data_IF_328786194821
#
_entry.id   IF_328786194821
#
_cell.length_a   1.000
_cell.length_b   1.000
_cell.length_c   1.000
_cell.angle_alpha   90.00
_cell.angle_beta   90.00
_cell.angle_gamma   90.00
#
_symmetry.space_group_name_H-M   'P 1'
#
loop_
_entity.id
_entity.type
_entity.pdbx_description
1 polymer ?
#
# COMPACT_ATOMS: atom_id res chain seq x y z
N UNK A 1 15.63 -19.01 -4.75
CA UNK A 1 14.64 -18.90 -3.62
C UNK A 1 13.99 -18.22 -2.81
N UNK A 2 14.75 -17.14 -2.30
CA UNK A 2 14.39 -15.59 -1.85
C UNK A 2 12.97 -15.10 -2.31
N UNK A 3 12.78 -14.92 -3.17
CA UNK A 3 12.17 -13.97 -3.80
C UNK A 3 10.54 -14.73 -3.61
N UNK A 4 10.21 -16.41 -3.96
CA UNK A 4 8.85 -16.54 -4.35
C UNK A 4 8.51 -16.41 -2.48
N UNK A 5 9.47 -17.12 -2.08
CA UNK A 5 8.73 -16.72 -0.11
C UNK A 5 8.55 -15.24 0.62
N UNK A 6 9.35 -14.18 -0.30
CA UNK A 6 8.65 -13.14 0.53
C UNK A 6 7.10 -12.66 -0.64
N UNK A 7 7.23 -13.17 -1.96
CA UNK A 7 5.52 -13.11 -2.35
C UNK A 7 4.61 -13.63 -1.77
N UNK A 8 4.84 -15.20 -0.76
CA UNK A 8 4.26 -15.89 0.04
C UNK A 8 3.74 -15.07 1.31
N UNK A 9 4.85 -14.46 1.87
CA UNK A 9 4.72 -13.40 3.17
C UNK A 9 3.76 -12.62 2.86
N UNK A 10 4.29 -12.01 1.87
CA UNK A 10 2.92 -10.53 1.03
C UNK A 10 1.79 -11.02 1.26
N UNK A 11 1.30 -12.14 0.94
CA UNK A 11 -0.27 -12.98 0.50
C UNK A 11 -0.67 -12.46 2.07
N UNK A 12 0.04 -12.67 3.16
CA UNK A 12 -0.80 -12.87 4.31
C UNK A 12 -1.03 -10.75 4.65
N UNK A 13 -0.60 -9.97 3.87
CA UNK A 13 -1.00 -8.70 4.40
C UNK A 13 -2.03 -8.41 3.51
N UNK A 14 -2.74 -9.17 2.40
CA UNK A 14 -3.78 -9.13 1.71
C UNK A 14 -5.08 -9.02 2.67
N UNK A 15 -5.19 -9.70 3.65
CA UNK A 15 -6.43 -9.68 4.74
C UNK A 15 -6.53 -8.47 5.44
N UNK A 16 -5.70 -7.49 5.76
CA UNK A 16 -5.85 -5.90 6.08
C UNK A 16 -6.31 -5.29 5.19
N UNK A 17 -6.10 -5.12 3.86
CA UNK A 17 -6.36 -4.59 2.82
C UNK A 17 -8.21 -5.15 2.10
N UNK A 18 -8.16 -6.20 2.27
CA UNK A 18 -9.85 -6.98 1.62
C UNK A 18 -10.69 -6.84 3.29
N UNK A 19 -9.83 -6.37 4.62
CA UNK A 19 -11.10 -5.90 5.13
C UNK A 19 -11.39 -4.56 5.01
N UNK A 20 -10.30 -3.48 4.49
CA UNK A 20 -10.07 -1.90 4.71
C UNK A 20 -11.65 -1.92 3.64
N UNK A 21 -11.67 -2.87 2.48
CA UNK A 21 -12.37 -2.83 1.36
C UNK A 21 -13.57 -3.22 1.36
N UNK A 22 -13.35 -4.92 2.12
CA UNK A 22 -15.10 -4.79 2.79
C UNK A 22 -15.94 -3.78 3.71
N UNK A 23 -15.30 -3.12 4.38
CA UNK A 23 -15.53 -1.98 5.29
C UNK A 23 -16.29 -0.43 4.38
N UNK A 24 -15.23 -0.90 3.07
CA UNK A 24 -15.83 0.63 1.89
C UNK A 24 -17.00 0.20 1.59
N UNK A 25 -17.34 -1.10 1.22
CA UNK A 25 -18.47 -1.41 0.19
C UNK A 25 -19.55 -1.86 1.26
N UNK A 26 -19.73 -2.13 2.58
CA UNK A 26 -20.82 -2.36 3.27
C UNK A 26 -21.17 -0.96 3.33
N UNK A 27 -20.96 0.10 3.56
CA UNK A 27 -20.65 1.42 3.72
C UNK A 27 -21.97 2.45 2.71
N UNK A 28 -21.73 1.70 1.20
CA UNK A 28 -22.84 2.05 0.28
C UNK A 28 -23.87 2.03 0.43
N UNK A 29 -25.14 2.61 0.15
CA UNK A 29 -26.59 2.68 0.63
C UNK A 29 -27.10 1.84 -0.47
N UNK A 30 -27.46 0.48 0.17
CA UNK A 30 -28.97 -0.46 -0.01
C UNK A 30 -29.58 0.25 -1.84
N UNK A 31 -30.61 1.24 -1.09
CA UNK A 31 -31.15 2.31 -1.97
C UNK A 31 -31.01 2.17 -2.98
N UNK A 32 -29.54 2.93 -3.71
CA UNK A 32 -28.46 3.14 -4.90
C UNK A 32 -28.87 2.23 -5.59
N UNK A 33 -28.77 1.16 -5.55
CA UNK A 33 -28.57 -0.09 -6.20
C UNK A 33 -30.39 -1.04 -6.57
N UNK A 34 -31.15 -0.94 -5.49
CA UNK A 34 -32.48 -0.67 -6.12
C UNK A 34 -33.36 0.58 -6.49
N UNK A 35 -32.98 1.87 -6.89
CA UNK A 35 -33.10 2.50 -7.66
C UNK A 35 -32.50 2.33 -9.20
N UNK A 36 -31.09 2.10 -8.97
CA UNK A 36 -30.40 1.79 -10.82
C UNK A 36 -31.27 0.46 -11.10
N UNK A 37 -31.77 -0.28 -10.07
CA UNK A 37 -32.66 -1.40 -10.78
C UNK A 37 -33.26 -1.43 -11.47
N UNK A 38 -34.99 -0.15 -10.87
CA UNK A 38 -35.93 0.02 -11.35
C UNK A 38 -35.38 1.16 -12.53
N UNK A 39 -34.18 2.16 -12.59
CA UNK A 39 -33.73 2.62 -13.76
C UNK A 39 -33.54 1.58 -15.09
N UNK A 40 -33.54 0.38 -15.06
CA UNK A 40 -32.83 -0.55 -15.84
C UNK A 40 -31.18 -0.92 -16.16
N UNK A 41 -30.64 -0.18 -15.31
CA UNK A 41 -29.28 -0.26 -15.42
C UNK A 41 -28.99 -2.00 -15.07
N UNK A 42 -27.59 -2.39 -15.85
CA UNK A 42 -27.06 -3.53 -15.94
C UNK A 42 -26.38 -3.52 -14.60
N UNK A 43 -25.63 -5.26 -13.93
CA UNK A 43 -25.01 -4.95 -12.91
C UNK A 43 -23.40 -4.31 -13.05
N UNK A 44 -23.04 -4.04 -14.39
CA UNK A 44 -21.86 -3.32 -14.89
C UNK A 44 -21.71 -2.20 -14.89
N UNK A 45 -23.36 -1.77 -15.15
CA UNK A 45 -23.37 -0.21 -15.18
C UNK A 45 -23.53 0.11 -13.82
N UNK A 46 -24.02 -0.57 -12.55
CA UNK A 46 -24.09 -0.10 -11.62
C UNK A 46 -22.91 0.20 -10.76
N UNK A 47 -21.65 -1.15 -11.51
CA UNK A 47 -20.70 -0.98 -10.85
C UNK A 47 -19.46 0.32 -11.02
N UNK A 48 -19.65 0.36 -12.00
CA UNK A 48 -18.90 1.91 -12.30
C UNK A 48 -19.32 3.09 -12.38
N UNK A 49 -21.01 3.21 -12.13
CA UNK A 49 -21.09 4.40 -11.87
C UNK A 49 -21.92 4.38 -10.27
N UNK A 50 -21.73 3.74 -9.71
CA UNK A 50 -22.09 3.74 -8.20
C UNK A 50 -20.82 2.92 -7.25
N UNK A 51 -20.65 1.81 -7.56
CA UNK A 51 -20.02 1.26 -6.52
C UNK A 51 -18.80 1.80 -6.74
N UNK A 52 -18.32 1.79 -7.85
CA UNK A 52 -16.03 2.15 -8.15
C UNK A 52 -16.36 3.91 -7.69
N UNK A 53 -17.18 4.65 -7.70
CA UNK A 53 -17.31 6.21 -7.06
C UNK A 53 -16.96 6.24 -5.95
N UNK A 54 -17.89 5.33 -5.40
CA UNK A 54 -18.14 5.20 -3.75
C UNK A 54 -17.05 4.78 -2.81
N UNK A 55 -16.65 3.39 -3.40
CA UNK A 55 -15.55 3.16 -2.94
C UNK A 55 -13.85 3.35 -3.19
N UNK A 56 -14.01 4.49 -4.61
CA UNK A 56 -12.56 5.74 -4.37
C UNK A 56 -11.94 6.04 -3.55
N UNK A 57 -12.65 6.79 -2.20
CA UNK A 57 -11.89 6.75 -0.89
C UNK A 57 -10.97 5.96 -0.27
N UNK A 58 -12.32 4.90 -0.12
CA UNK A 58 -11.22 3.54 0.47
C UNK A 58 -10.33 3.03 -0.41
N UNK A 59 -10.11 2.96 -1.98
CA UNK A 59 -9.01 2.29 -2.77
C UNK A 59 -8.05 3.45 -2.48
N UNK A 60 -8.11 4.71 -2.03
CA UNK A 60 -6.82 6.19 -2.37
C UNK A 60 -6.18 5.70 -0.53
N UNK A 61 -7.20 5.49 0.34
CA UNK A 61 -6.88 5.17 1.87
C UNK A 61 -5.92 4.13 2.14
N UNK A 62 -6.51 2.29 1.26
CA UNK A 62 -5.61 1.38 1.48
C UNK A 62 -4.81 1.60 0.56
N UNK A 63 -4.41 2.16 -0.78
CA UNK A 63 -3.08 2.46 -1.53
C UNK A 63 -2.16 2.98 -0.79
N UNK A 64 -2.55 4.42 0.22
CA UNK A 64 -1.76 4.98 0.78
C UNK A 64 -0.85 4.38 2.47
N UNK A 65 -1.77 3.16 2.66
CA UNK A 65 -1.43 2.44 3.90
C UNK A 65 -0.08 0.90 2.79
N UNK A 66 -0.68 0.94 1.70
CA UNK A 66 0.37 -0.10 1.34
C UNK A 66 1.20 0.17 1.02
N UNK A 67 1.24 1.78 0.36
CA UNK A 67 2.32 2.32 -0.21
C UNK A 67 3.77 2.45 1.06
N UNK A 68 3.19 2.55 1.87
CA UNK A 68 3.62 3.24 3.46
C UNK A 68 4.28 1.78 3.82
N UNK A 69 3.43 0.70 3.51
CA UNK A 69 4.40 -0.45 4.08
C UNK A 69 4.94 -0.71 3.43
N UNK A 70 5.11 -1.04 2.02
CA UNK A 70 6.00 -1.62 1.00
C UNK A 70 7.02 -0.78 1.08
N UNK A 71 7.18 0.64 1.21
CA UNK A 71 8.52 1.49 1.55
C UNK A 71 9.04 0.78 2.84
N UNK A 72 7.95 0.66 4.13
CA UNK A 72 8.80 0.32 5.61
C UNK A 72 9.31 -0.95 5.50
N UNK A 73 9.50 -1.71 4.50
CA UNK A 73 9.54 -3.41 4.61
C UNK A 73 11.03 -3.75 4.70
N UNK A 74 11.18 -4.10 5.91
CA UNK A 74 12.29 -4.74 6.53
C UNK A 74 12.43 -5.75 7.63
N UNK A 75 11.58 -6.13 8.53
CA UNK A 75 11.36 -7.41 9.30
C UNK A 75 11.19 -8.48 8.83
N UNK A 76 10.37 -8.22 7.46
CA UNK A 76 10.13 -9.74 6.58
C UNK A 76 11.72 -10.05 6.23
N UNK A 77 12.28 -9.29 5.43
CA UNK A 77 13.54 -8.93 4.99
C UNK A 77 14.86 -9.65 5.63
N UNK A 78 14.63 -8.73 6.78
CA UNK A 78 15.91 -9.09 7.48
C UNK A 78 15.87 -10.44 8.44
N UNK A 79 14.42 -11.22 8.44
CA UNK A 79 14.17 -12.27 9.09
C UNK A 79 14.06 -13.70 8.19
N UNK A 80 13.83 -13.00 7.10
CA UNK A 80 13.75 -14.01 6.04
C UNK A 80 15.15 -14.10 5.23
N UNK A 81 15.39 -13.66 4.70
CA UNK A 81 16.72 -13.93 3.80
C UNK A 81 18.20 -12.67 3.72
N UNK A 82 17.93 -11.47 4.67
CA UNK A 82 18.76 -10.84 5.40
C UNK A 82 19.22 -10.03 3.92
N UNK A 83 18.88 -9.97 2.87
CA UNK A 83 19.28 -9.35 1.70
C UNK A 83 19.64 -10.25 0.67
N UNK A 84 19.73 -11.80 0.96
CA UNK A 84 20.81 -12.36 0.07
C UNK A 84 19.65 -13.20 -0.48
N UNK A 85 19.98 -14.05 -1.90
CA UNK A 85 21.14 -14.00 -2.01
C UNK A 85 22.33 -12.95 -2.69
N UNK A 86 23.37 -12.55 -1.97
CA UNK A 86 23.93 -11.46 -2.41
C UNK A 86 23.01 -9.93 -2.12
N UNK A 87 22.84 -9.20 -3.03
CA UNK A 87 21.90 -8.25 -2.45
C UNK A 87 20.35 -8.64 -3.76
N UNK A 88 20.49 -9.64 -3.76
CA UNK A 88 18.94 -9.80 -4.61
C UNK A 88 17.46 -9.02 -4.03
N UNK A 89 17.93 -9.51 -2.90
CA UNK A 89 16.55 -9.39 -1.82
C UNK A 89 16.53 -7.95 -1.21
N UNK A 90 17.89 -6.96 -1.28
CA UNK A 90 17.98 -6.08 -0.19
C UNK A 90 17.22 -4.84 -0.74
N UNK A 91 16.48 -4.45 0.74
CA UNK A 91 15.84 -2.90 0.50
C UNK A 91 16.43 -1.87 0.73
N UNK A 92 16.07 -0.54 0.54
CA UNK A 92 16.62 0.48 1.28
C UNK A 92 16.47 0.45 2.73
N UNK A 93 15.61 0.28 3.48
CA UNK A 93 15.77 -0.19 4.79
C UNK A 93 16.55 -0.57 5.47
N UNK A 94 16.80 -2.52 4.67
CA UNK A 94 18.37 -3.10 4.94
C UNK A 94 19.06 -2.66 4.96
N UNK A 95 19.53 -1.60 3.45
CA UNK A 95 20.66 -1.14 3.37
C UNK A 95 20.95 0.54 4.43
N UNK A 96 20.01 0.95 5.05
CA UNK A 96 20.02 1.68 6.28
C UNK A 96 20.78 1.39 7.17
N UNK A 97 19.58 0.25 8.08
CA UNK A 97 20.50 -0.68 9.08
C UNK A 97 21.75 -1.15 8.49
N UNK A 98 21.88 -2.02 8.13
CA UNK A 98 23.19 -2.15 7.60
C UNK A 98 24.61 -0.72 7.67
N UNK A 99 24.30 -0.06 7.33
CA UNK A 99 25.23 0.84 7.19
C UNK A 99 24.89 1.78 8.82
N UNK A 100 24.22 1.86 9.40
CA UNK A 100 24.22 2.45 10.64
C UNK A 100 24.50 1.03 11.76
N UNK A 101 24.24 0.16 11.61
CA UNK A 101 24.73 -1.11 13.06
C UNK A 101 25.87 -2.44 12.25
N UNK A 102 25.46 -2.38 11.20
CA UNK A 102 27.12 -3.11 11.13
C UNK A 102 28.06 -2.63 10.75
N UNK A 103 28.29 -1.30 9.60
CA UNK A 103 29.45 -0.57 9.29
C UNK A 103 29.44 0.91 10.49
N UNK A 104 28.60 0.89 11.04
CA UNK A 104 28.44 2.06 12.09
C UNK A 104 28.60 3.94 11.81
N UNK A 105 28.19 3.94 10.39
CA UNK A 105 27.84 5.36 9.63
C UNK A 105 27.46 5.80 9.58
N UNK A 106 26.26 5.90 10.70
CA UNK A 106 25.51 6.71 11.78
C UNK A 106 25.16 8.38 10.86
N UNK A 107 26.22 8.86 10.35
CA UNK A 107 25.74 9.97 9.76
C UNK A 107 25.26 9.92 8.38
N UNK A 108 25.87 8.67 7.96
CA UNK A 108 25.45 8.43 6.05
C UNK A 108 24.22 7.88 6.52
N UNK A 109 23.79 6.71 6.98
CA UNK A 109 22.10 6.27 7.18
C UNK A 109 21.15 6.84 7.79
N UNK A 110 21.45 8.25 8.57
CA UNK A 110 20.69 9.63 8.90
C UNK A 110 20.03 10.09 7.76
N UNK A 111 21.36 10.18 6.79
CA UNK A 111 21.36 11.20 5.35
C UNK A 111 20.19 10.52 4.59
N UNK A 112 20.19 8.71 4.47
CA UNK A 112 19.69 8.10 3.75
C UNK A 112 18.05 8.01 4.19
N UNK A 113 18.00 7.85 5.54
CA UNK A 113 16.80 8.14 6.41
C UNK A 113 15.47 9.29 6.05
N UNK A 114 16.23 10.57 5.74
CA UNK A 114 15.71 11.55 5.40
C UNK A 114 15.49 11.66 4.41
N UNK A 115 15.95 11.16 2.61
CA UNK A 115 15.84 10.99 1.57
C UNK A 115 14.23 10.00 1.88
N UNK A 116 14.30 9.21 2.58
CA UNK A 116 13.35 7.94 2.84
C UNK A 116 11.84 8.44 3.05
N UNK A 117 12.60 9.35 3.97
CA UNK A 117 11.59 10.07 4.59
C UNK A 117 10.34 10.89 3.37
N UNK A 118 11.27 11.75 2.69
CA UNK A 118 10.63 12.72 1.74
C UNK A 118 10.06 11.80 0.43
N UNK A 119 10.76 11.08 0.39
CA UNK A 119 10.29 9.51 -0.88
C UNK A 119 9.15 9.38 -0.57
N UNK A 120 8.13 8.79 0.99
CA UNK A 120 6.72 8.42 1.42
C UNK A 120 6.28 9.53 1.89
N UNK A 121 6.86 10.59 2.02
CA UNK A 121 6.34 11.96 2.08
C UNK A 121 5.58 12.28 1.10
N UNK A 122 6.23 12.40 -0.14
CA UNK A 122 5.83 13.06 -1.42
C UNK A 122 4.75 12.34 -2.09
N UNK A 123 4.71 10.69 -1.92
CA UNK A 123 4.22 9.75 -2.90
C UNK A 123 2.73 9.93 -1.84
N UNK A 124 2.88 9.44 -0.42
CA UNK A 124 1.46 10.30 0.31
C UNK A 124 0.97 11.59 -0.15
N UNK A 125 1.57 12.49 -0.39
CA UNK A 125 0.94 13.90 -0.66
C UNK A 125 0.26 13.95 -2.22
N UNK A 126 0.89 13.23 -3.54
CA UNK A 126 0.97 12.83 -4.42
C UNK A 126 -0.74 11.95 -4.51
N UNK A 127 -0.82 10.78 -3.65
CA UNK A 127 -2.03 10.09 -3.84
C UNK A 127 -3.23 10.92 -3.02
N UNK A 128 -2.60 12.00 -2.03
CA UNK A 128 -3.86 12.57 -1.70
C UNK A 128 -4.55 14.04 -2.52
N UNK A 129 -3.32 14.22 -3.26
CA UNK A 129 -3.68 14.98 -4.38
C UNK A 129 -4.57 14.67 -5.10
N UNK A 130 -4.67 13.29 -5.77
CA UNK A 130 -5.22 13.09 -6.57
C UNK A 130 -7.25 12.30 -6.08
N UNK A 131 -7.00 12.29 -5.08
CA UNK A 131 -8.26 12.58 -4.14
C UNK A 131 -8.77 13.67 -4.27
N UNK A 132 -7.98 15.00 -3.79
CA UNK A 132 -8.26 16.09 -3.63
C UNK A 132 -9.15 16.89 -4.97
N UNK A 133 -8.42 16.50 -5.88
CA UNK A 133 -9.10 16.97 -7.54
C UNK A 133 -10.05 16.65 -8.16
N UNK A 134 -11.15 16.02 -7.33
CA UNK A 134 -12.19 15.72 -7.59
C UNK A 134 -13.41 15.84 -7.17
N UNK A 135 -13.26 16.61 -5.67
CA UNK A 135 -14.38 17.17 -5.02
C UNK A 135 -14.79 18.45 -5.67
#
# INVERSE_FOLDING_TARGET
MAKPTLVGISLYHVGTVMMIFLAGLQNIPVHLYEAAQIDGATPWQAFWSITLPLVRPTIVAAAMLRFMDSVKTFDQIYVTTQGGPGIASQTLNLYVFDQAFQYLHFGYASALLVILFFIILAGNVVLVSIRRGET
#
